data_IF_270462442937
#
_entry.id   IF_270462442937
#
_cell.length_a   1.000
_cell.length_b   1.000
_cell.length_c   1.000
_cell.angle_alpha   90.00
_cell.angle_beta   90.00
_cell.angle_gamma   90.00
#
_symmetry.space_group_name_H-M   'P 1'
#
loop_
_entity.id
_entity.type
_entity.pdbx_description
1 polymer ?
#
# COMPACT_ATOMS: atom_id res chain seq x y z
N UNK A 1 -31.70 14.33 13.46
CA UNK A 1 -31.00 14.09 12.42
C UNK A 1 -29.45 13.08 13.03
N UNK A 2 -29.20 12.23 12.14
CA UNK A 2 -28.22 11.33 12.95
C UNK A 2 -26.57 12.39 12.68
N UNK A 3 -26.72 12.26 13.71
CA UNK A 3 -24.76 12.13 13.74
C UNK A 3 -24.10 11.58 13.43
N UNK A 4 -23.79 11.71 11.63
CA UNK A 4 -22.78 10.80 10.92
C UNK A 4 -21.59 11.64 11.19
N UNK A 5 -20.32 10.88 11.09
CA UNK A 5 -18.82 11.72 11.16
C UNK A 5 -18.77 12.89 10.28
N UNK A 6 -19.25 13.00 9.49
CA UNK A 6 -19.00 14.34 8.62
C UNK A 6 -20.16 15.32 9.31
N UNK A 7 -21.26 15.35 10.06
CA UNK A 7 -22.16 15.98 10.54
C UNK A 7 -21.44 16.51 11.94
N UNK A 8 -20.60 15.67 12.92
CA UNK A 8 -19.64 15.43 13.97
C UNK A 8 -19.14 16.97 13.60
N UNK A 9 -18.33 16.26 12.43
CA UNK A 9 -16.39 17.24 12.45
C UNK A 9 -17.31 18.60 12.38
N UNK A 10 -18.19 18.94 11.08
CA UNK A 10 -18.85 20.17 10.71
C UNK A 10 -19.26 21.02 12.00
N UNK A 11 -20.11 20.34 12.95
CA UNK A 11 -20.37 20.97 14.50
C UNK A 11 -19.37 21.04 15.11
N UNK A 12 -18.36 20.48 15.21
CA UNK A 12 -17.36 20.77 16.44
C UNK A 12 -16.99 21.39 15.60
N UNK A 13 -16.33 21.71 14.46
CA UNK A 13 -15.57 22.63 14.24
C UNK A 13 -15.92 24.14 13.97
N UNK A 14 -16.96 24.33 13.84
CA UNK A 14 -17.59 25.94 14.77
C UNK A 14 -18.00 26.94 15.78
N UNK A 15 -17.52 25.32 16.74
CA UNK A 15 -17.89 24.85 18.26
C UNK A 15 -15.97 25.04 19.11
N UNK A 16 -15.69 24.64 18.65
CA UNK A 16 -14.38 24.26 19.18
C UNK A 16 -12.76 24.81 18.95
N UNK A 17 -12.37 25.20 19.86
CA UNK A 17 -10.75 26.08 19.19
C UNK A 17 -9.73 25.25 19.03
N UNK A 18 -9.71 24.96 17.54
CA UNK A 18 -8.67 24.06 16.59
C UNK A 18 -7.63 23.65 17.58
N UNK A 19 -7.33 24.88 17.60
CA UNK A 19 -5.33 25.41 17.96
C UNK A 19 -5.53 24.75 19.38
N UNK A 20 -6.14 24.75 20.51
CA UNK A 20 -6.21 24.34 21.40
C UNK A 20 -6.16 22.70 21.22
N UNK A 21 -6.89 22.45 20.74
CA UNK A 21 -7.29 20.86 20.17
C UNK A 21 -5.98 20.30 19.69
N UNK A 22 -5.06 21.31 18.61
CA UNK A 22 -4.19 21.23 17.84
C UNK A 22 -2.66 20.66 18.83
N UNK A 23 -2.83 21.83 19.80
CA UNK A 23 -1.99 21.59 20.91
C UNK A 23 -1.57 20.29 21.72
N UNK A 24 -2.97 19.93 22.23
CA UNK A 24 -3.50 18.48 23.06
C UNK A 24 -3.08 17.47 22.24
N UNK A 25 -3.09 17.19 21.02
CA UNK A 25 -3.08 16.17 19.94
C UNK A 25 -1.59 16.06 19.59
N UNK A 26 -0.89 17.30 19.58
CA UNK A 26 0.72 17.26 19.44
C UNK A 26 1.30 16.57 20.52
N UNK A 27 1.03 17.34 21.63
CA UNK A 27 1.93 17.82 23.09
C UNK A 27 1.55 16.83 23.87
N UNK A 28 0.00 16.33 24.19
CA UNK A 28 -0.21 15.82 24.96
C UNK A 28 -0.42 13.97 25.05
N UNK A 29 1.18 13.72 24.86
CA UNK A 29 1.59 11.93 24.11
C UNK A 29 1.05 10.98 25.78
N UNK A 30 1.08 11.94 26.96
CA UNK A 30 1.45 10.44 28.38
C UNK A 30 -0.25 10.21 28.30
N UNK A 31 0.59 8.98 28.60
CA UNK A 31 -0.94 8.26 28.65
C UNK A 31 -1.47 8.16 30.02
N UNK A 32 -2.81 8.91 30.18
CA UNK A 32 -3.19 8.93 31.49
C UNK A 32 -3.73 7.65 31.85
N UNK A 33 -2.62 7.51 33.64
CA UNK A 33 -3.27 6.09 34.19
C UNK A 33 -4.49 5.69 34.47
N UNK A 34 -5.63 6.33 34.34
CA UNK A 34 -6.72 6.23 34.72
C UNK A 34 -7.69 6.02 33.26
N UNK A 35 -7.73 4.38 32.35
CA UNK A 35 -8.23 4.56 30.92
C UNK A 35 -10.12 4.97 31.22
N UNK A 36 -10.16 5.57 29.95
CA UNK A 36 -11.78 5.80 29.60
C UNK A 36 -12.29 4.72 29.07
N UNK A 37 -13.26 4.12 30.12
CA UNK A 37 -14.43 2.67 29.94
C UNK A 37 -15.17 3.27 28.65
N UNK A 38 -14.68 2.65 27.34
CA UNK A 38 -15.51 2.79 26.10
C UNK A 38 -16.19 1.84 26.12
N UNK A 39 -17.74 1.36 25.98
CA UNK A 39 -18.51 0.11 25.84
C UNK A 39 -18.62 0.22 24.01
N UNK A 40 -18.29 -0.57 23.43
CA UNK A 40 -18.19 -1.22 22.01
C UNK A 40 -19.58 -1.68 21.33
N UNK A 41 -20.51 -2.10 20.45
CA UNK A 41 -21.07 -3.25 20.17
C UNK A 41 -20.23 -4.01 19.98
N UNK A 42 -20.90 -5.31 19.77
CA UNK A 42 -20.37 -6.67 19.89
C UNK A 42 -19.59 -6.68 18.56
N UNK A 43 -19.93 -6.46 17.52
CA UNK A 43 -19.51 -6.56 16.22
C UNK A 43 -17.89 -5.89 15.97
N UNK A 44 -18.21 -4.35 16.52
CA UNK A 44 -16.59 -3.42 16.50
C UNK A 44 -15.97 -4.71 17.53
N UNK A 45 -16.34 -4.81 18.60
CA UNK A 45 -15.11 -5.86 19.72
C UNK A 45 -14.61 -7.06 18.62
N UNK A 46 -15.55 -7.11 18.34
CA UNK A 46 -15.13 -8.58 17.59
C UNK A 46 -13.62 -8.11 16.22
N UNK A 47 -14.14 -7.17 15.39
CA UNK A 47 -13.67 -6.81 14.54
C UNK A 47 -12.31 -6.42 15.16
N UNK A 48 -11.96 -5.58 16.07
CA UNK A 48 -10.98 -5.09 16.72
C UNK A 48 -10.05 -6.39 17.27
N UNK A 49 -10.79 -7.60 17.52
CA UNK A 49 -9.94 -8.16 18.13
C UNK A 49 -9.55 -9.48 16.98
N UNK A 50 -10.05 -9.20 16.13
CA UNK A 50 -9.35 -10.21 14.64
C UNK A 50 -8.37 -9.60 14.14
N UNK A 51 -8.17 -7.89 14.11
CA UNK A 51 -7.37 -6.72 13.71
C UNK A 51 -5.91 -7.08 14.85
N UNK A 52 -6.43 -7.04 16.02
CA UNK A 52 -5.30 -6.88 17.06
C UNK A 52 -4.56 -8.07 16.81
N UNK A 53 -5.03 -9.33 16.92
CA UNK A 53 -4.29 -10.86 16.61
C UNK A 53 -3.58 -10.56 15.32
N UNK A 54 -4.07 -9.82 14.28
CA UNK A 54 -3.24 -10.23 13.18
C UNK A 54 -1.60 -9.30 12.97
N UNK A 55 -2.19 -8.02 14.07
CA UNK A 55 -1.18 -7.07 14.25
C UNK A 55 -0.04 -7.46 15.15
N UNK A 56 -0.89 -8.28 16.07
CA UNK A 56 0.40 -8.86 17.36
C UNK A 56 0.62 -7.27 18.55
N UNK A 57 -0.91 -6.95 18.40
CA UNK A 57 -0.75 -5.57 18.72
C UNK A 57 -1.92 -5.26 20.22
N UNK A 58 -2.12 -4.74 21.00
CA UNK A 58 -3.27 -5.12 21.88
C UNK A 58 -4.61 -4.21 21.31
N UNK A 59 -5.24 -4.61 21.84
CA UNK A 59 -6.81 -3.97 21.17
C UNK A 59 -6.71 -2.47 21.92
N UNK A 60 -6.27 -1.97 23.01
CA UNK A 60 -6.21 -0.49 23.39
C UNK A 60 -5.21 -0.06 22.54
N UNK A 61 -4.20 -0.64 22.45
CA UNK A 61 -2.90 0.39 21.38
C UNK A 61 -3.40 0.49 19.94
N UNK A 62 -4.12 -0.58 19.45
CA UNK A 62 -4.67 -0.35 18.11
C UNK A 62 -5.81 0.28 18.00
N UNK A 63 -6.75 0.77 18.99
CA UNK A 63 -8.08 1.75 19.57
C UNK A 63 -7.54 2.95 19.60
N UNK A 64 -6.44 3.12 20.27
CA UNK A 64 -5.46 4.17 20.34
C UNK A 64 -5.30 5.04 18.76
N UNK A 65 -4.59 4.23 18.21
CA UNK A 65 -3.85 4.40 17.23
C UNK A 65 -4.93 4.64 15.92
N UNK A 66 -5.88 3.78 15.91
CA UNK A 66 -6.84 4.49 15.11
C UNK A 66 -8.05 5.73 15.52
N UNK A 67 -7.96 6.10 16.77
CA UNK A 67 -8.88 7.34 17.44
C UNK A 67 -7.74 8.35 16.84
N UNK A 68 -6.27 8.56 17.96
CA UNK A 68 -5.63 9.39 17.10
C UNK A 68 -5.71 9.93 15.76
N UNK A 69 -5.25 9.23 15.01
CA UNK A 69 -5.36 9.15 13.45
C UNK A 69 -6.44 9.87 13.45
N UNK A 70 -8.17 9.38 13.51
CA UNK A 70 -9.30 9.63 13.38
C UNK A 70 -9.42 11.21 13.64
N UNK A 71 -8.78 11.58 14.39
CA UNK A 71 -8.95 13.22 15.21
C UNK A 71 -7.90 13.92 14.81
N UNK A 72 -6.57 13.51 14.38
CA UNK A 72 -5.74 14.50 13.74
C UNK A 72 -6.98 14.63 11.76
N UNK A 73 -6.74 13.38 11.72
CA UNK A 73 -7.74 14.01 10.23
C UNK A 73 -9.13 14.65 10.22
N UNK A 74 -9.66 14.47 11.33
CA UNK A 74 -10.85 15.65 11.58
C UNK A 74 -10.25 16.64 11.63
N UNK A 75 -9.46 17.16 12.88
CA UNK A 75 -9.28 17.96 13.34
C UNK A 75 -8.04 18.81 12.59
N UNK A 76 -7.32 18.39 11.78
CA UNK A 76 -5.54 18.67 11.72
C UNK A 76 -5.01 18.12 10.10
N UNK A 77 -6.06 18.39 9.09
CA UNK A 77 -6.47 18.02 7.56
C UNK A 77 -4.90 18.68 7.14
N UNK A 78 -4.25 19.81 6.82
CA UNK A 78 -2.62 19.73 6.62
C UNK A 78 -1.97 19.27 6.62
N UNK A 79 -1.57 19.44 8.51
CA UNK A 79 -0.79 18.68 8.67
C UNK A 79 -0.63 17.34 8.48
N UNK A 80 -1.67 16.83 8.17
CA UNK A 80 -2.26 15.51 8.10
C UNK A 80 -1.60 14.55 6.85
N UNK A 81 -1.80 15.55 6.06
CA UNK A 81 -1.00 15.53 4.78
C UNK A 81 0.58 15.18 4.58
N UNK A 82 1.30 16.27 5.22
CA UNK A 82 2.56 16.20 5.44
C UNK A 82 2.94 14.76 6.23
N UNK A 83 2.22 14.46 7.33
CA UNK A 83 1.76 12.99 8.29
C UNK A 83 1.65 12.04 7.41
N UNK A 84 0.92 11.98 5.95
CA UNK A 84 0.02 10.56 5.56
C UNK A 84 1.22 10.95 4.42
N UNK A 85 1.97 11.61 4.10
CA UNK A 85 3.41 11.56 2.85
C UNK A 85 4.26 10.88 3.89
N UNK A 86 4.89 10.77 4.59
CA UNK A 86 6.07 10.69 5.58
C UNK A 86 5.39 9.16 6.24
N UNK A 87 4.11 8.85 6.36
CA UNK A 87 3.46 7.36 6.20
C UNK A 87 3.69 6.62 5.21
N UNK A 88 3.69 6.85 4.04
CA UNK A 88 3.22 6.60 2.76
C UNK A 88 4.89 5.88 2.35
N UNK A 89 5.57 6.70 2.71
CA UNK A 89 7.08 6.48 2.68
C UNK A 89 7.50 5.25 3.40
N UNK A 90 7.20 5.40 5.09
CA UNK A 90 7.91 4.25 5.93
C UNK A 90 7.07 2.84 5.32
N UNK A 91 5.82 3.07 4.63
CA UNK A 91 4.85 2.05 4.56
C UNK A 91 5.49 1.13 3.04
N UNK A 92 5.95 2.32 1.76
CA UNK A 92 7.20 1.82 1.01
C UNK A 92 8.34 1.11 1.25
N UNK A 93 9.09 1.90 2.52
CA UNK A 93 10.30 1.41 2.83
C UNK A 93 10.15 0.03 3.74
N UNK A 94 9.06 0.00 4.40
CA UNK A 94 9.02 -1.56 4.76
C UNK A 94 7.98 -2.75 3.83
N UNK A 95 7.55 -2.24 2.82
CA UNK A 95 6.80 -3.17 1.90
C UNK A 95 8.03 -3.80 1.45
N UNK A 96 9.43 -3.20 0.46
CA UNK A 96 9.59 -3.12 -0.38
C UNK A 96 11.56 -3.80 0.19
N UNK A 97 11.41 -3.49 1.62
CA UNK A 97 12.90 -4.06 2.17
C UNK A 97 13.67 -2.81 2.14
N UNK A 98 13.65 -1.38 2.15
CA UNK A 98 14.57 -0.53 1.92
C UNK A 98 14.87 -0.16 2.98
N UNK A 99 15.74 0.17 3.45
CA UNK A 99 16.39 0.71 4.62
C UNK A 99 16.84 2.24 4.43
N UNK A 100 17.32 3.13 5.38
CA UNK A 100 17.44 4.78 5.13
C UNK A 100 18.43 4.91 4.25
N UNK A 101 20.08 4.20 4.76
CA UNK A 101 20.31 4.08 3.67
C UNK A 101 20.55 4.44 2.08
N UNK A 102 19.53 3.09 1.52
CA UNK A 102 19.00 2.95 -0.12
C UNK A 102 18.09 4.05 -0.45
N UNK A 103 16.90 4.58 1.11
CA UNK A 103 16.14 5.75 0.32
C UNK A 103 16.86 6.73 0.24
N UNK A 104 18.01 7.44 1.10
CA UNK A 104 18.92 7.72 0.71
C UNK A 104 19.60 8.20 -0.70
N UNK A 105 19.70 7.38 -0.91
CA UNK A 105 20.46 7.07 -2.55
C UNK A 105 19.45 7.52 -3.20
N UNK A 106 18.26 6.74 -3.03
CA UNK A 106 16.94 7.16 -4.14
C UNK A 106 16.55 8.60 -4.11
N UNK A 107 16.86 9.04 -3.30
CA UNK A 107 16.70 10.85 -3.26
C UNK A 107 17.94 11.77 -3.25
N UNK A 108 18.88 11.09 -3.51
CA UNK A 108 20.10 11.80 -3.60
C UNK A 108 20.06 12.72 -4.79
N UNK A 109 19.46 13.13 -5.79
CA UNK A 109 19.04 14.59 -6.59
C UNK A 109 18.83 15.34 -5.86
N UNK A 110 18.24 15.19 -5.18
CA UNK A 110 17.31 16.09 -4.48
C UNK A 110 18.51 16.66 -2.58
N UNK A 111 19.07 16.06 -3.06
CA UNK A 111 19.76 16.21 -1.59
C UNK A 111 19.55 15.76 -0.07
N UNK A 112 18.56 14.81 -0.28
CA UNK A 112 18.41 14.30 0.51
C UNK A 112 18.99 12.79 1.42
N UNK A 113 20.19 13.16 2.32
CA UNK A 113 20.58 12.71 2.92
C UNK A 113 19.90 11.78 4.32
N UNK A 114 20.58 10.42 4.24
CA UNK A 114 20.22 9.47 5.79
C UNK A 114 19.82 10.63 7.15
N UNK A 115 20.28 11.49 7.25
CA UNK A 115 20.06 12.25 8.42
C UNK A 115 18.99 13.53 8.31
N UNK A 116 18.40 13.64 7.50
CA UNK A 116 17.29 13.83 7.33
C UNK A 116 15.89 13.06 7.03
N UNK A 117 15.88 11.38 6.91
CA UNK A 117 15.23 11.03 6.38
C UNK A 117 15.48 10.80 8.13
N UNK A 118 15.95 10.33 8.95
CA UNK A 118 15.86 10.02 9.91
C UNK A 118 14.90 11.26 10.41
N UNK A 119 14.44 11.96 10.64
CA UNK A 119 13.57 13.54 11.41
C UNK A 119 12.48 13.54 10.57
N UNK A 120 11.68 12.83 11.04
CA UNK A 120 10.22 13.13 10.22
C UNK A 120 10.03 14.76 9.76
N UNK A 121 10.32 15.29 10.44
CA UNK A 121 9.39 16.78 10.30
C UNK A 121 10.77 17.40 9.28
N UNK A 122 11.85 16.87 9.03
CA UNK A 122 13.21 17.48 8.32
C UNK A 122 12.17 17.19 7.04
N UNK A 123 12.52 15.62 7.12
CA UNK A 123 11.95 15.29 6.02
C UNK A 123 10.93 15.62 5.21
N UNK A 124 9.80 16.21 5.52
CA UNK A 124 8.68 16.49 5.21
C UNK A 124 9.12 18.19 4.42
N UNK A 125 9.93 18.83 5.09
CA UNK A 125 10.91 20.04 4.92
C UNK A 125 11.21 19.83 3.34
N UNK A 126 12.15 19.00 2.73
CA UNK A 126 12.88 18.34 1.66
C UNK A 126 12.02 17.61 0.75
N UNK A 127 10.60 17.51 0.75
CA UNK A 127 10.14 16.30 -0.26
C UNK A 127 9.77 17.52 -1.20
N UNK A 128 10.18 17.76 -1.96
CA UNK A 128 9.30 18.32 -3.19
C UNK A 128 8.43 17.25 -3.92
N UNK A 129 7.62 17.85 -5.12
CA UNK A 129 6.75 17.43 -5.61
C UNK A 129 7.24 16.56 -6.89
N UNK A 130 8.48 17.25 -7.32
CA UNK A 130 9.26 16.16 -8.25
C UNK A 130 10.23 15.13 -7.65
N UNK A 131 10.14 15.16 -5.95
CA UNK A 131 11.23 14.02 -5.46
C UNK A 131 10.04 13.07 -5.04
N UNK A 132 8.79 13.04 -4.79
CA UNK A 132 7.78 12.56 -4.36
C UNK A 132 7.73 11.68 -6.02
N UNK A 133 7.56 12.59 -6.95
CA UNK A 133 7.22 11.55 -8.11
C UNK A 133 8.13 11.35 -8.95
N UNK A 134 9.23 11.42 -8.48
CA UNK A 134 10.37 10.47 -8.73
C UNK A 134 10.45 8.95 -7.89
N UNK A 135 9.85 9.02 -6.85
CA UNK A 135 9.74 7.46 -5.67
C UNK A 135 8.76 6.90 -6.12
N UNK A 136 7.42 7.85 -6.76
CA UNK A 136 6.30 6.94 -7.51
C UNK A 136 6.79 6.11 -8.78
N UNK A 137 7.62 6.87 -9.50
CA UNK A 137 8.22 6.33 -10.47
C UNK A 137 9.60 4.94 -9.82
N UNK A 138 9.82 4.84 -9.18
CA UNK A 138 10.63 4.23 -8.77
C UNK A 138 9.97 2.87 -7.79
N UNK A 139 8.95 2.66 -7.42
CA UNK A 139 8.13 1.65 -6.90
C UNK A 139 6.57 1.53 -8.06
N UNK A 140 6.61 1.77 -8.93
CA UNK A 140 5.90 1.63 -10.33
C UNK A 140 4.04 2.13 -9.23
N UNK A 141 3.98 3.85 -8.41
CA UNK A 141 3.09 4.10 -7.81
C UNK A 141 2.50 4.90 -8.45
N UNK A 142 1.41 5.65 -8.33
CA UNK A 142 0.40 6.52 -8.27
C UNK A 142 1.44 7.72 -7.52
N UNK A 143 1.76 8.87 -8.17
CA UNK A 143 2.09 10.23 -7.71
C UNK A 143 1.21 10.69 -6.96
N UNK A 144 -0.48 10.72 -6.74
CA UNK A 144 -1.59 11.32 -6.65
C UNK A 144 -1.36 10.77 -5.13
N UNK A 145 -1.57 9.20 -5.05
CA UNK A 145 -1.05 8.47 -3.34
C UNK A 145 -0.35 8.89 -2.95
N UNK A 146 1.16 9.52 -3.32
CA UNK A 146 2.44 9.45 -2.67
C UNK A 146 2.30 10.96 -1.89
N UNK A 147 1.51 11.96 -3.01
CA UNK A 147 0.88 13.60 -2.58
C UNK A 147 -0.28 13.32 -1.56
N UNK A 148 -0.42 12.28 -1.38
CA UNK A 148 -1.55 12.75 -0.28
C UNK A 148 -3.03 12.51 -0.96
N UNK A 149 -2.90 12.98 -2.27
CA UNK A 149 -4.61 13.46 -3.07
C UNK A 149 -5.47 11.88 -2.78
N UNK A 150 -4.64 10.80 -3.28
CA UNK A 150 -5.65 9.60 -3.20
C UNK A 150 -5.42 8.69 -1.94
N UNK A 151 -6.04 8.08 -1.43
CA UNK A 151 -6.33 7.48 -0.53
C UNK A 151 -5.19 5.80 -0.50
N UNK A 152 -5.47 5.15 -1.69
CA UNK A 152 -5.40 3.99 -1.65
C UNK A 152 -3.85 4.36 -2.63
N UNK A 153 -2.73 3.02 -2.89
CA UNK A 153 -1.44 3.29 -3.71
C UNK A 153 -1.72 3.28 -4.91
N UNK A 154 -2.69 2.34 -5.29
CA UNK A 154 -3.31 2.63 -6.79
C UNK A 154 -1.75 2.15 -7.72
N UNK A 155 -1.46 1.38 -7.48
CA UNK A 155 0.05 0.54 -8.62
C UNK A 155 -0.23 1.35 -10.30
N UNK A 156 0.92 2.11 -10.62
CA UNK A 156 0.44 1.69 -12.17
C UNK A 156 0.65 0.67 -13.12
N UNK A 157 -0.14 0.06 -13.41
CA UNK A 157 -0.55 -1.04 -13.94
C UNK A 157 -0.14 -0.88 -15.31
N UNK A 158 0.92 -2.04 -15.42
CA UNK A 158 1.13 -2.50 -16.48
C UNK A 158 0.24 -2.99 -18.20
N UNK A 159 0.13 -2.47 -19.35
CA UNK A 159 -0.96 -3.23 -19.81
C UNK A 159 -0.40 -4.92 -20.12
N UNK A 160 -1.65 -5.56 -20.73
CA UNK A 160 -1.18 -6.52 -21.04
C UNK A 160 -0.97 -6.69 -22.61
N UNK A 161 0.27 -7.45 -22.72
CA UNK A 161 0.47 -7.68 -23.86
C UNK A 161 -0.38 -8.20 -25.07
N UNK A 162 -0.41 -7.68 -26.45
CA UNK A 162 -1.62 -7.91 -27.28
C UNK A 162 -1.27 -9.48 -28.38
N UNK A 163 -0.21 -9.71 -27.75
CA UNK A 163 0.50 -11.41 -28.52
C UNK A 163 1.13 -11.91 -27.29
N UNK A 164 1.23 -13.42 -27.70
CA UNK A 164 1.79 -14.46 -26.94
C UNK A 164 2.83 -14.36 -26.70
N UNK A 165 3.79 -14.05 -28.32
CA UNK A 165 5.62 -13.68 -28.06
C UNK A 165 5.83 -12.39 -27.43
N UNK A 166 5.04 -11.23 -27.26
CA UNK A 166 5.11 -9.89 -26.53
C UNK A 166 5.05 -10.52 -25.03
N UNK A 167 4.10 -11.56 -24.52
CA UNK A 167 4.00 -12.11 -23.76
C UNK A 167 5.45 -12.95 -22.90
N UNK A 168 5.74 -13.81 -24.05
CA UNK A 168 6.74 -14.41 -23.57
C UNK A 168 7.95 -13.42 -23.68
N UNK A 169 8.32 -12.26 -23.87
CA UNK A 169 9.15 -11.53 -24.42
C UNK A 169 9.00 -10.46 -22.19
N UNK A 170 7.77 -10.17 -22.48
CA UNK A 170 7.76 -9.44 -21.20
C UNK A 170 7.93 -10.54 -19.57
N UNK A 171 7.58 -11.47 -19.84
CA UNK A 171 7.84 -12.43 -18.56
C UNK A 171 9.57 -12.96 -18.33
N UNK A 172 10.30 -12.87 -19.54
CA UNK A 172 11.37 -13.54 -19.86
C UNK A 172 12.54 -12.13 -19.95
N UNK A 173 11.74 -11.12 -19.57
CA UNK A 173 12.79 -10.03 -19.18
C UNK A 173 13.87 -10.32 -18.44
N UNK A 174 15.37 -9.73 -18.35
CA UNK A 174 16.37 -10.05 -17.52
C UNK A 174 16.37 -9.78 -15.80
N UNK A 175 15.48 -7.80 -16.30
CA UNK A 175 15.01 -7.51 -14.52
C UNK A 175 13.89 -8.19 -14.19
N UNK A 176 13.06 -9.06 -14.67
CA UNK A 176 12.15 -9.77 -13.92
C UNK A 176 12.89 -10.97 -13.10
N UNK A 177 12.85 -10.77 -11.13
CA UNK A 177 13.85 -11.78 -10.38
C UNK A 177 12.74 -12.82 -9.54
N UNK A 178 10.96 -12.32 -9.74
CA UNK A 178 9.88 -13.41 -9.55
C UNK A 178 8.99 -12.86 -10.43
N UNK A 179 7.95 -13.53 -10.49
CA UNK A 179 6.95 -13.84 -10.96
C UNK A 179 5.67 -14.25 -10.60
N UNK A 180 4.56 -13.81 -10.67
CA UNK A 180 3.46 -14.08 -9.63
C UNK A 180 2.14 -14.10 -10.93
N UNK A 181 1.77 -15.11 -11.30
CA UNK A 181 0.33 -15.43 -12.39
C UNK A 181 -0.67 -15.36 -11.12
N UNK A 182 -1.76 -14.93 -11.22
CA UNK A 182 -2.79 -15.65 -10.17
C UNK A 182 -4.13 -15.30 -10.63
N UNK A 183 -5.10 -16.02 -10.08
CA UNK A 183 -6.71 -16.04 -10.83
C UNK A 183 -7.08 -15.44 -9.39
N UNK A 184 -8.21 -15.68 -9.84
CA UNK A 184 -9.40 -15.39 -8.50
C UNK A 184 -11.05 -15.10 -8.85
N UNK A 185 -11.78 -14.81 -8.28
CA UNK A 185 -13.11 -14.32 -8.32
C UNK A 185 -13.74 -13.43 -7.78
N UNK A 186 -13.04 -12.28 -8.01
CA UNK A 186 -13.01 -10.93 -6.69
C UNK A 186 -14.00 -10.29 -6.23
N UNK A 187 -15.19 -10.53 -7.16
CA UNK A 187 -16.97 -10.25 -6.71
C UNK A 187 -17.56 -10.78 -6.36
N UNK A 188 -18.38 -11.10 -5.16
CA UNK A 188 -19.47 -11.80 -4.63
C UNK A 188 -20.63 -11.99 -5.47
N UNK A 189 -21.28 -12.84 -6.29
CA UNK A 189 -22.74 -12.82 -6.85
C UNK A 189 -22.51 -13.89 -7.93
N UNK A 190 -23.85 -14.17 -8.40
CA UNK A 190 -24.65 -14.63 -9.10
C UNK A 190 -23.54 -15.06 -10.59
N UNK A 191 -22.89 -14.13 -11.13
CA UNK A 191 -22.19 -13.42 -12.03
C UNK A 191 -20.33 -13.17 -12.25
N UNK A 192 -19.99 -14.40 -11.20
CA UNK A 192 -18.40 -14.32 -11.04
C UNK A 192 -17.71 -14.54 -12.62
N UNK A 193 -17.48 -13.84 -13.01
CA UNK A 193 -16.12 -13.43 -14.02
C UNK A 193 -15.01 -13.37 -13.06
N UNK A 194 -14.16 -15.33 -13.53
CA UNK A 194 -12.96 -15.11 -13.31
C UNK A 194 -11.88 -14.04 -13.88
N UNK A 195 -11.27 -13.58 -13.03
CA UNK A 195 -9.96 -12.99 -13.34
C UNK A 195 -8.44 -13.23 -13.67
N UNK A 196 -7.85 -12.91 -14.11
CA UNK A 196 -6.20 -13.16 -13.87
C UNK A 196 -5.24 -11.75 -14.21
N UNK A 197 -4.59 -11.88 -13.17
CA UNK A 197 -3.40 -10.79 -13.34
C UNK A 197 -2.01 -11.60 -13.33
N UNK A 198 -0.72 -10.51 -13.70
CA UNK A 198 0.28 -10.81 -13.42
C UNK A 198 0.83 -10.00 -12.81
N UNK A 199 1.79 -10.39 -11.71
CA UNK A 199 3.12 -9.34 -11.11
C UNK A 199 4.15 -10.21 -11.39
N UNK A 200 5.28 -8.80 -11.44
CA UNK A 200 6.34 -8.83 -12.13
C UNK A 200 7.43 -8.21 -10.51
N UNK A 201 7.71 -8.21 -9.88
CA UNK A 201 9.43 -7.94 -9.05
C UNK A 201 10.52 -8.27 -10.27
N UNK A 202 11.39 -6.60 -10.17
CA UNK A 202 11.69 -6.58 -11.16
C UNK A 202 12.76 -5.92 -10.25
N UNK A 203 14.37 -6.27 -10.80
CA UNK A 203 15.56 -4.98 -10.37
C UNK A 203 15.32 -4.32 -11.44
N UNK A 204 15.61 -2.83 -10.58
CA UNK A 204 15.74 -1.53 -11.33
C UNK A 204 17.68 -0.73 -10.17
N UNK A 205 18.20 -0.48 -10.95
CA UNK A 205 19.08 0.03 -10.60
C UNK A 205 19.07 1.66 -10.86
N UNK A 206 19.69 1.97 -9.43
CA UNK A 206 18.76 4.17 -9.34
C UNK A 206 20.45 4.36 -8.59
N UNK A 207 20.67 5.25 -9.42
CA UNK A 207 21.92 6.15 -8.85
C UNK A 207 23.00 5.04 -8.04
N UNK A 208 23.22 4.11 -8.84
CA UNK A 208 24.22 2.90 -8.27
C UNK A 208 23.66 2.13 -7.08
N UNK A 209 22.32 2.10 -6.79
CA UNK A 209 21.85 0.76 -6.09
C UNK A 209 20.83 0.43 -6.71
N UNK A 210 20.52 -1.08 -6.26
CA UNK A 210 19.24 -1.73 -6.65
C UNK A 210 18.68 -2.11 -5.57
N UNK A 211 16.92 -1.54 -6.29
CA UNK A 211 16.09 -2.04 -5.85
C UNK A 211 15.14 -3.27 -6.50
N UNK A 212 14.15 -3.68 -5.64
CA UNK A 212 13.03 -4.76 -6.39
C UNK A 212 11.65 -4.36 -6.60
N UNK A 213 11.20 -3.12 -6.98
CA UNK A 213 9.59 -2.68 -7.13
C UNK A 213 8.36 -4.08 -7.76
N UNK A 214 7.38 -3.87 -7.49
CA UNK A 214 6.23 -4.88 -8.44
C UNK A 214 5.75 -4.06 -9.45
N UNK A 215 5.74 -4.59 -10.46
CA UNK A 215 4.87 -4.40 -11.24
C UNK A 215 3.77 -5.43 -11.33
N UNK A 216 2.40 -4.61 -11.51
CA UNK A 216 0.97 -5.00 -11.74
C UNK A 216 0.87 -5.01 -12.95
N UNK A 217 0.32 -6.02 -14.05
CA UNK A 217 -0.24 -6.00 -15.01
C UNK A 217 -1.69 -5.53 -14.42
N UNK A 218 -2.51 -4.75 -15.41
CA UNK A 218 -3.90 -4.30 -15.28
C UNK A 218 -4.48 -5.81 -15.49
N UNK A 219 -5.74 -6.14 -14.14
CA UNK A 219 -6.35 -6.99 -13.98
C UNK A 219 -7.22 -7.94 -15.74
N UNK A 220 -7.19 -8.72 -16.01
CA UNK A 220 -7.85 -9.14 -16.85
C UNK A 220 -9.26 -10.42 -16.93
N UNK A 221 -9.73 -10.22 -17.66
CA UNK A 221 -11.09 -11.39 -17.67
C UNK A 221 -9.67 -12.17 -17.89
N UNK A 222 -10.29 -14.14 -17.84
CA UNK A 222 -9.32 -15.24 -17.86
C UNK A 222 -10.44 -15.67 -18.99
N UNK A 223 -9.79 -15.88 -20.32
CA UNK A 223 -10.13 -16.81 -21.30
C UNK A 223 -9.53 -17.93 -21.73
N UNK A 224 -9.77 -18.51 -22.94
CA UNK A 224 -9.00 -19.63 -22.90
C UNK A 224 -7.29 -19.24 -23.40
N UNK A 225 -7.61 -18.20 -24.53
CA UNK A 225 -6.08 -17.76 -24.46
C UNK A 225 -5.14 -17.30 -23.58
N UNK A 226 -5.83 -16.67 -22.98
CA UNK A 226 -5.00 -16.12 -21.18
C UNK A 226 -4.49 -17.14 -20.81
N UNK A 227 -5.36 -18.16 -20.05
CA UNK A 227 -5.29 -19.36 -19.80
C UNK A 227 -4.16 -20.20 -20.40
N UNK A 228 -3.93 -20.44 -21.65
CA UNK A 228 -3.35 -21.03 -22.70
C UNK A 228 -1.49 -20.56 -22.48
N UNK A 229 -1.74 -19.11 -22.22
CA UNK A 229 -0.67 -18.06 -22.41
C UNK A 229 -0.08 -18.78 -20.74
N UNK A 230 -0.47 -18.63 -19.57
CA UNK A 230 -0.10 -18.49 -18.30
C UNK A 230 0.38 -20.53 -18.17
N UNK A 231 -0.36 -21.27 -18.76
CA UNK A 231 -0.04 -22.84 -18.61
C UNK A 231 1.28 -23.31 -19.48
N UNK A 232 1.47 -22.41 -20.49
CA UNK A 232 2.38 -23.09 -21.16
C UNK A 232 3.97 -22.82 -20.65
N UNK A 233 3.72 -21.24 -19.76
CA UNK A 233 4.70 -20.78 -19.80
C UNK A 233 5.08 -21.65 -17.92
N UNK A 234 4.31 -22.24 -17.11
CA UNK A 234 4.76 -23.29 -16.07
C UNK A 234 4.57 -24.38 -16.19
N UNK A 235 4.61 -24.95 -17.08
CA UNK A 235 5.09 -26.11 -17.78
C UNK A 235 6.24 -26.56 -18.33
N UNK A 236 6.86 -25.25 -18.56
CA UNK A 236 7.99 -25.54 -19.74
C UNK A 236 9.37 -24.56 -18.79
N UNK A 237 9.91 -24.85 -17.75
CA UNK A 237 10.81 -24.13 -17.17
C UNK A 237 11.78 -25.17 -16.74
N UNK A 238 12.69 -24.83 -17.19
CA UNK A 238 14.79 -24.71 -16.59
C UNK A 238 14.65 -23.39 -16.41
N UNK A 239 14.23 -22.36 -15.51
CA UNK A 239 14.40 -21.10 -15.76
C UNK A 239 15.30 -20.68 -14.62
N UNK A 240 15.78 -19.63 -14.18
CA UNK A 240 16.46 -19.45 -13.12
C UNK A 240 15.90 -17.97 -11.97
N UNK A 241 14.50 -18.13 -12.76
CA UNK A 241 13.68 -17.38 -12.19
C UNK A 241 12.74 -17.88 -11.31
N UNK A 242 12.11 -17.03 -10.26
CA UNK A 242 11.08 -17.95 -9.09
C UNK A 242 9.40 -17.55 -9.59
N UNK A 243 8.54 -18.62 -10.10
CA UNK A 243 7.81 -18.00 -10.81
C UNK A 243 6.81 -19.15 -10.17
N UNK A 244 5.20 -18.29 -9.57
CA UNK A 244 4.63 -18.70 -8.94
C UNK A 244 2.58 -18.65 -9.62
N UNK A 245 2.06 -19.65 -9.59
CA UNK A 245 0.74 -19.86 -9.92
C UNK A 245 0.02 -20.37 -8.49
N UNK A 246 -1.05 -18.90 -8.66
CA UNK A 246 -1.63 -18.76 -7.02
C UNK A 246 -3.07 -18.56 -7.32
N UNK A 247 -3.80 -18.91 -6.24
CA UNK A 247 -5.29 -18.34 -6.26
C UNK A 247 -5.66 -17.19 -5.26
N UNK A 248 -5.89 -16.16 -5.73
CA UNK A 248 -6.20 -15.44 -4.74
C UNK A 248 -7.81 -15.48 -3.89
N UNK A 249 -7.60 -15.00 -2.78
CA UNK A 249 -9.02 -14.81 -2.15
C UNK A 249 -9.82 -14.27 -2.46
N UNK A 250 -11.08 -13.96 -2.85
CA UNK A 250 -12.05 -12.77 -3.52
C UNK A 250 -11.47 -11.34 -2.92
N UNK A 251 -11.76 -11.17 -1.60
CA UNK A 251 -11.11 -9.60 -0.80
C UNK A 251 -9.88 -9.54 -1.38
N UNK A 252 -8.77 -10.41 -1.37
CA UNK A 252 -7.52 -10.50 -1.35
C UNK A 252 -7.38 -9.46 -3.05
N UNK A 253 -8.35 -10.44 -4.15
CA UNK A 253 -8.09 -9.78 -5.42
C UNK A 253 -8.69 -8.88 -5.39
N UNK A 254 -10.12 -8.32 -4.69
CA UNK A 254 -10.49 -7.41 -5.12
C UNK A 254 -9.40 -5.58 -4.43
N UNK A 255 -8.51 -6.47 -3.35
CA UNK A 255 -8.05 -4.92 -2.96
C UNK A 255 -6.60 -5.05 -4.29
N UNK A 256 -6.08 -6.31 -4.61
CA UNK A 256 -5.24 -5.62 -5.80
C UNK A 256 -6.12 -4.84 -6.52
N UNK A 257 -6.84 -5.10 -7.36
CA UNK A 257 -7.45 -4.85 -8.76
C UNK A 257 -8.18 -3.24 -8.58
N UNK A 258 -8.70 -2.77 -7.29
CA UNK A 258 -8.69 -1.60 -6.77
C UNK A 258 -7.95 -0.55 -5.91
N UNK A 259 -6.59 -1.61 -6.15
CA UNK A 259 -5.45 -0.61 -5.53
C UNK A 259 -5.13 0.14 -4.19
N UNK A 260 -5.80 -1.00 -3.71
CA UNK A 260 -6.05 -0.78 -1.66
C UNK A 260 -4.22 -1.77 -1.31
N UNK A 261 -4.27 -2.51 -2.06
CA UNK A 261 -2.64 -2.64 -1.31
C UNK A 261 -1.76 -3.14 -2.59
N UNK A 262 -0.47 -2.95 -2.00
CA UNK A 262 0.94 -2.77 -3.26
C UNK A 262 0.89 -4.27 -3.23
N UNK A 263 1.17 -4.42 -4.57
CA UNK A 263 1.77 -5.52 -5.23
C UNK A 263 3.01 -6.33 -4.80
N UNK A 264 3.29 -5.72 -3.83
CA UNK A 264 4.95 -6.22 -3.61
C UNK A 264 4.95 -7.41 -2.47
N UNK A 265 3.54 -6.87 -1.72
CA UNK A 265 3.02 -7.36 -0.39
C UNK A 265 2.69 -8.96 -0.98
N UNK A 266 2.23 -9.11 -2.13
CA UNK A 266 1.93 -10.68 -2.47
C UNK A 266 3.49 -11.59 -2.44
N UNK A 267 4.66 -11.03 -2.97
CA UNK A 267 5.27 -11.99 -2.72
C UNK A 267 6.00 -12.44 -1.50
N UNK A 268 5.66 -11.84 -0.54
CA UNK A 268 5.90 -12.10 1.28
C UNK A 268 4.91 -12.85 1.51
N UNK A 269 3.72 -12.98 1.26
CA UNK A 269 2.42 -13.85 1.40
C UNK A 269 2.35 -15.05 1.40
N UNK A 270 2.22 -15.70 1.94
CA UNK A 270 1.53 -17.62 1.90
C UNK A 270 -0.23 -17.36 0.90
N UNK A 271 0.28 -17.77 -0.34
CA UNK A 271 -1.17 -17.87 -1.12
C UNK A 271 -1.22 -19.37 -1.59
N UNK A 272 -2.53 -19.70 -1.85
CA UNK A 272 -3.00 -20.77 -2.40
C UNK A 272 -2.45 -21.11 -3.91
N UNK A 273 -2.25 -22.24 -3.62
CA UNK A 273 -1.78 -23.06 -5.54
C UNK A 273 -2.96 -22.35 -6.47
N UNK A 274 -2.45 -22.34 -7.38
CA UNK A 274 -3.65 -22.67 -8.58
C UNK A 274 -3.28 -23.71 -9.37
#
# INVERSE_FOLDING_TARGET
MRLNTTGIAARMMLSLDKKAIGEKLINGRQINPTPLQVRYPQGVREVLGIMSEQLAISTADLTRILLEDALHNMFMPADNTTGNIISRIEYIMLSHDINTPLLATLLSPWNIRSTVIQDPARLADYLSADALEHLAECFNLNPDWLNGHENYPIALSGEWPDTADNFRMLINDSSNTEVIFWHSFPFAGNTKREYCGVILRQEKEINGSVIYPALSLSPTLLNDEKRKWLTEYTTRQNTTMSLRRVTLRPGLAENLITGQILPVSLFNTSLLPW
#
